data_IF_562064329096
#
_entry.id   IF_562064329096
#
_cell.length_a   1.000
_cell.length_b   1.000
_cell.length_c   1.000
_cell.angle_alpha   90.00
_cell.angle_beta   90.00
_cell.angle_gamma   90.00
#
_symmetry.space_group_name_H-M   'P 1'
#
loop_
_entity.id
_entity.type
_entity.pdbx_description
1 polymer ?
#
# COMPACT_ATOMS: atom_id res chain seq x y z
N UNK A 1 -18.08 -12.63 14.60
CA UNK A 1 -17.84 -12.13 13.19
C UNK A 1 -18.23 -13.16 12.04
N UNK A 2 -18.46 -12.77 10.74
CA UNK A 2 -19.07 -13.33 9.48
C UNK A 2 -18.70 -14.92 9.61
N UNK A 3 -17.08 -15.15 9.54
CA UNK A 3 -16.65 -16.00 9.79
C UNK A 3 -16.30 -17.40 10.90
N UNK A 4 -16.48 -16.45 12.29
CA UNK A 4 -16.17 -17.13 13.22
C UNK A 4 -17.48 -16.79 14.36
N UNK A 5 -18.15 -17.87 14.48
CA UNK A 5 -19.16 -17.79 16.02
C UNK A 5 -18.39 -17.86 17.04
N UNK A 6 -16.90 -17.66 17.08
CA UNK A 6 -16.61 -17.34 18.75
C UNK A 6 -16.27 -15.96 18.89
N UNK A 7 -16.55 -15.47 19.86
CA UNK A 7 -15.96 -13.98 20.82
C UNK A 7 -14.69 -13.49 20.14
N UNK A 8 -14.87 -12.46 19.27
CA UNK A 8 -13.47 -11.71 18.85
C UNK A 8 -12.73 -11.52 19.38
N UNK A 9 -12.74 -11.36 20.97
CA UNK A 9 -11.84 -10.99 22.07
C UNK A 9 -10.71 -12.43 22.74
N UNK A 10 -11.70 -13.90 22.30
CA UNK A 10 -10.94 -15.02 22.06
C UNK A 10 -10.01 -15.08 21.83
N UNK A 11 -10.57 -15.32 20.32
CA UNK A 11 -9.95 -15.00 18.83
C UNK A 11 -8.71 -14.45 19.23
N UNK A 12 -8.94 -13.45 19.48
CA UNK A 12 -7.79 -12.20 19.35
C UNK A 12 -6.32 -12.54 20.32
N UNK A 13 -6.99 -13.14 21.44
CA UNK A 13 -6.13 -13.64 22.70
C UNK A 13 -5.13 -15.12 21.90
N UNK A 14 -6.21 -16.04 21.63
CA UNK A 14 -5.36 -16.72 21.22
C UNK A 14 -4.11 -16.70 20.07
N UNK A 15 -4.36 -15.92 18.60
CA UNK A 15 -3.72 -15.41 18.01
C UNK A 15 -2.20 -14.59 19.08
N UNK A 16 -2.82 -13.80 19.79
CA UNK A 16 -1.63 -12.92 20.73
C UNK A 16 -0.60 -14.14 20.94
N UNK A 17 -1.43 -15.14 21.59
CA UNK A 17 -0.60 -16.36 22.37
C UNK A 17 -0.01 -17.26 21.85
N UNK A 18 -0.55 -17.25 20.31
CA UNK A 18 0.68 -18.36 18.78
C UNK A 18 1.74 -17.34 18.79
N UNK A 19 0.93 -16.19 18.29
CA UNK A 19 2.13 -15.31 17.84
C UNK A 19 3.53 -15.00 19.09
N UNK A 20 3.46 -15.02 20.21
CA UNK A 20 3.99 -14.78 21.26
C UNK A 20 4.92 -16.55 21.65
N UNK A 21 4.68 -17.39 21.46
CA UNK A 21 5.11 -18.52 21.23
C UNK A 21 5.89 -18.98 20.20
N UNK A 22 6.73 -18.04 18.88
CA UNK A 22 6.95 -17.94 17.74
C UNK A 22 8.02 -17.66 18.26
N UNK A 23 8.34 -16.43 19.40
CA UNK A 23 9.44 -15.25 19.96
C UNK A 23 9.58 -14.37 19.49
N UNK A 24 7.88 -13.48 18.72
CA UNK A 24 7.45 -12.52 18.20
C UNK A 24 6.61 -11.90 18.99
N UNK A 25 5.73 -10.53 18.87
CA UNK A 25 4.65 -9.84 19.38
C UNK A 25 4.08 -9.37 18.19
N UNK A 26 2.95 -9.31 18.71
CA UNK A 26 1.81 -8.41 17.92
C UNK A 26 1.08 -7.53 18.63
N UNK A 27 0.32 -6.61 18.17
CA UNK A 27 -0.65 -6.07 19.14
C UNK A 27 -2.24 -6.19 17.86
N UNK A 28 -3.00 -6.19 18.47
CA UNK A 28 -4.35 -6.31 17.96
C UNK A 28 -5.87 -5.46 17.97
N UNK A 29 -6.04 -5.10 17.25
CA UNK A 29 -7.00 -4.10 16.84
C UNK A 29 -8.57 -4.98 16.20
N UNK A 30 -9.39 -4.52 17.37
CA UNK A 30 -10.59 -5.56 16.67
C UNK A 30 -11.70 -4.24 17.10
N UNK A 31 -11.93 -4.20 15.73
CA UNK A 31 -13.30 -3.44 15.10
C UNK A 31 -14.36 -3.76 14.48
N UNK A 32 -15.76 -3.12 14.12
CA UNK A 32 -16.59 -3.36 13.16
C UNK A 32 -16.21 -3.17 11.62
N UNK A 33 -15.42 -2.49 11.25
CA UNK A 33 -14.48 -2.33 9.90
C UNK A 33 -13.43 -2.41 10.17
N UNK A 34 -12.51 -2.51 9.05
CA UNK A 34 -10.79 -2.42 8.58
C UNK A 34 -10.16 -1.48 9.29
N UNK A 35 -10.85 -0.18 8.70
CA UNK A 35 -10.43 1.23 9.90
C UNK A 35 -10.80 1.53 11.01
N UNK A 36 -12.05 1.19 11.66
CA UNK A 36 -11.42 0.91 13.32
C UNK A 36 -10.50 -0.44 13.83
N UNK A 37 -10.48 -1.22 13.27
CA UNK A 37 -9.58 -2.63 13.57
C UNK A 37 -8.11 -2.21 13.77
N UNK A 38 -7.38 -1.52 12.64
CA UNK A 38 -6.99 -1.05 11.99
C UNK A 38 -5.98 0.23 13.00
N UNK A 39 -6.84 1.01 13.82
CA UNK A 39 -6.47 2.30 13.97
C UNK A 39 -6.41 1.38 15.78
N UNK A 40 -7.38 1.13 15.93
CA UNK A 40 -7.59 0.14 17.55
C UNK A 40 -6.04 -0.92 17.13
N UNK A 41 -5.30 -1.30 16.58
CA UNK A 41 -3.71 -1.56 16.32
C UNK A 41 -2.61 -1.11 16.43
N UNK A 42 -2.92 0.28 16.61
CA UNK A 42 -1.87 0.72 16.71
C UNK A 42 -1.58 1.57 18.54
N UNK A 43 -3.19 1.56 18.61
CA UNK A 43 -3.09 2.29 20.02
C UNK A 43 -2.38 2.36 21.36
N UNK A 44 -2.40 0.42 21.41
CA UNK A 44 -1.58 0.21 22.62
C UNK A 44 -0.61 -0.65 22.15
N UNK A 45 0.15 0.04 21.14
CA UNK A 45 1.68 -0.63 20.80
C UNK A 45 2.70 -0.45 21.85
N UNK A 46 3.91 -1.26 22.23
CA UNK A 46 3.78 -2.63 21.55
C UNK A 46 2.49 -3.89 22.57
N UNK A 47 2.25 -4.99 21.78
CA UNK A 47 1.65 -5.84 22.64
C UNK A 47 0.12 -5.71 23.41
N UNK A 48 -0.38 -4.82 22.58
CA UNK A 48 -1.65 -4.08 22.69
C UNK A 48 -2.96 -5.39 22.04
N UNK A 49 -4.01 -5.10 22.89
CA UNK A 49 -5.02 -5.72 22.41
C UNK A 49 -6.50 -4.56 22.70
N UNK A 50 -6.31 -4.46 21.88
CA UNK A 50 -7.54 -2.93 22.18
C UNK A 50 -9.11 -3.24 21.31
N UNK A 51 -10.23 -3.29 21.35
CA UNK A 51 -11.50 -3.79 20.98
C UNK A 51 -12.02 -1.87 21.04
N UNK A 52 -12.74 -1.80 19.88
CA UNK A 52 -14.01 -1.08 19.94
C UNK A 52 -15.27 -1.87 19.95
N UNK A 53 -16.21 -1.50 20.57
CA UNK A 53 -17.54 -2.15 20.79
C UNK A 53 -18.22 -1.69 19.63
N UNK A 54 -19.45 -2.27 19.01
CA UNK A 54 -20.06 -1.74 18.07
C UNK A 54 -21.00 -0.63 18.70
N UNK A 55 -20.92 0.58 17.98
CA UNK A 55 -21.87 1.82 18.39
C UNK A 55 -20.79 2.28 19.49
N UNK A 56 -19.58 2.25 19.25
CA UNK A 56 -18.22 2.89 20.19
C UNK A 56 -17.65 3.69 19.06
N UNK A 57 -17.71 3.65 17.84
CA UNK A 57 -16.41 3.77 16.80
C UNK A 57 -16.30 5.14 16.56
N UNK A 58 -17.54 5.94 16.63
CA UNK A 58 -16.99 7.73 16.57
C UNK A 58 -16.67 8.27 17.85
N UNK A 59 -17.04 8.06 18.93
CA UNK A 59 -16.38 8.05 20.24
C UNK A 59 -15.37 7.81 20.22
N UNK A 60 -14.13 6.47 19.57
CA UNK A 60 -13.09 5.73 19.34
C UNK A 60 -12.05 7.16 18.80
N UNK A 61 -12.83 7.27 17.40
CA UNK A 61 -12.24 7.84 16.49
C UNK A 61 -12.01 9.33 16.64
N UNK A 62 -13.07 9.98 17.06
CA UNK A 62 -12.90 11.55 17.22
C UNK A 62 -12.39 12.61 17.78
N UNK A 63 -10.99 12.04 19.22
CA UNK A 63 -10.20 12.61 19.64
C UNK A 63 -8.96 12.45 18.82
N UNK A 64 -9.01 11.13 17.75
CA UNK A 64 -7.77 11.11 17.53
C UNK A 64 -7.06 11.55 16.23
N UNK A 65 -5.53 11.52 16.30
CA UNK A 65 -5.52 12.89 14.92
C UNK A 65 -5.65 12.24 13.83
N UNK A 66 -5.99 13.10 12.56
CA UNK A 66 -6.08 12.64 11.61
C UNK A 66 -5.10 11.89 10.85
N UNK A 67 -3.67 11.88 11.11
CA UNK A 67 -2.82 11.00 10.84
C UNK A 67 -2.74 9.34 11.46
N UNK A 68 -3.83 9.22 12.13
CA UNK A 68 -3.63 8.09 12.68
C UNK A 68 -4.96 7.41 11.62
N UNK A 69 -5.20 8.06 10.24
CA UNK A 69 -6.07 6.94 9.17
C UNK A 69 -5.62 6.75 8.52
N UNK A 70 -5.56 5.68 7.81
CA UNK A 70 -4.27 5.35 6.94
C UNK A 70 -5.00 5.76 5.67
N UNK A 71 -4.29 6.58 4.91
CA UNK A 71 -4.79 7.36 3.79
C UNK A 71 -4.85 8.60 3.84
N UNK A 72 -4.17 9.22 5.30
CA UNK A 72 -3.88 10.11 5.17
C UNK A 72 -2.10 10.42 5.73
N UNK A 73 -1.87 11.25 3.81
CA UNK A 73 -0.08 10.95 4.20
C UNK A 73 0.38 12.03 4.26
N UNK A 74 1.21 12.33 4.95
CA UNK A 74 2.32 13.70 5.34
C UNK A 74 1.92 15.08 4.48
N UNK A 75 1.65 15.08 3.09
CA UNK A 75 1.19 16.04 2.39
C UNK A 75 -0.60 16.11 2.60
N UNK A 76 -1.32 15.45 2.55
CA UNK A 76 -2.83 15.61 3.43
C UNK A 76 -3.20 16.11 4.73
N UNK A 77 -2.10 15.55 5.64
CA UNK A 77 -1.87 16.01 7.09
C UNK A 77 -1.57 18.07 6.95
N UNK A 78 -0.71 18.21 6.12
CA UNK A 78 -0.50 19.46 6.42
C UNK A 78 -1.76 20.30 5.42
N UNK A 79 -2.35 19.76 4.33
CA UNK A 79 -3.53 20.92 4.03
C UNK A 79 -4.22 20.61 5.06
N UNK A 80 -4.96 19.36 5.62
CA UNK A 80 -5.80 19.29 6.58
C UNK A 80 -5.51 20.77 7.70
N UNK A 81 -4.45 20.53 8.49
CA UNK A 81 -4.01 21.43 9.54
C UNK A 81 -3.90 23.11 9.08
N UNK A 82 -3.78 23.31 7.43
CA UNK A 82 -4.01 24.71 7.38
C UNK A 82 -5.44 25.20 7.11
N UNK A 83 -6.57 24.25 7.13
CA UNK A 83 -7.80 24.02 7.75
C UNK A 83 -8.17 24.05 9.11
N UNK A 84 -7.04 24.12 9.81
CA UNK A 84 -7.46 23.83 11.34
C UNK A 84 -8.49 22.78 11.77
N UNK A 85 -8.23 21.80 10.86
CA UNK A 85 -8.55 20.21 11.12
C UNK A 85 -7.22 19.22 11.57
N UNK A 86 -7.87 18.69 13.08
CA UNK A 86 -6.16 17.88 13.26
C UNK A 86 -7.05 16.57 13.70
N UNK A 87 -8.04 16.81 13.77
CA UNK A 87 -8.66 15.69 14.66
C UNK A 87 -9.46 14.63 13.77
N UNK A 88 -9.68 13.08 13.68
CA UNK A 88 -10.98 12.81 13.19
C UNK A 88 -11.99 13.08 12.87
N UNK A 89 -12.51 13.26 14.93
CA UNK A 89 -14.20 14.09 14.90
C UNK A 89 -14.21 15.52 13.85
N UNK A 90 -12.90 16.51 13.83
CA UNK A 90 -12.88 18.08 12.88
C UNK A 90 -13.08 17.28 11.28
N UNK A 91 -12.55 16.35 11.34
CA UNK A 91 -12.67 15.46 9.71
C UNK A 91 -13.75 15.38 9.17
N UNK A 92 -14.60 14.44 10.49
CA UNK A 92 -16.23 13.94 10.25
C UNK A 92 -17.22 15.54 9.68
N UNK A 93 -16.88 16.30 10.36
CA UNK A 93 -17.79 17.46 10.29
C UNK A 93 -17.16 18.50 8.73
N UNK A 94 -15.89 18.22 8.52
CA UNK A 94 -15.50 19.12 7.97
C UNK A 94 -17.11 19.07 6.07
N UNK A 95 -16.28 20.62 5.46
CA UNK A 95 -17.52 20.78 4.90
C UNK A 95 -17.47 19.64 3.36
N UNK A 96 -18.09 19.39 2.69
CA UNK A 96 -17.95 18.41 1.43
C UNK A 96 -16.57 19.35 0.36
N UNK A 97 -16.85 20.54 0.23
CA UNK A 97 -16.25 21.42 -0.71
C UNK A 97 -14.50 20.99 0.00
N UNK A 98 -14.33 21.13 1.51
CA UNK A 98 -13.08 21.19 2.24
C UNK A 98 -12.65 19.53 1.84
N UNK A 99 -12.94 18.69 1.56
CA UNK A 99 -12.77 17.29 1.71
C UNK A 99 -12.57 16.67 0.25
N UNK A 100 -13.72 17.79 -0.88
CA UNK A 100 -13.02 17.16 -2.33
C UNK A 100 -11.88 18.03 -2.63
N UNK A 101 -11.59 19.26 -1.94
CA UNK A 101 -10.44 19.59 -2.49
C UNK A 101 -9.34 19.00 -2.06
N UNK A 102 -9.14 18.01 -0.64
CA UNK A 102 -7.72 17.33 -0.39
C UNK A 102 -8.22 15.97 -1.13
N UNK A 103 -8.89 15.37 -1.37
CA UNK A 103 -8.93 14.03 -1.27
C UNK A 103 -9.54 13.46 -2.88
N UNK A 104 -10.33 14.76 -3.56
CA UNK A 104 -11.11 14.39 -4.70
C UNK A 104 -12.01 13.77 -4.55
N UNK A 105 -12.55 13.16 -5.40
CA UNK A 105 -13.67 11.53 -5.62
C UNK A 105 -14.02 11.19 -4.04
N UNK A 106 -12.13 11.07 -3.30
CA UNK A 106 -12.85 9.87 -2.05
C UNK A 106 -12.81 10.81 -1.24
N UNK A 107 -13.31 12.34 -1.43
CA UNK A 107 -13.16 13.07 0.31
C UNK A 107 -14.67 12.34 1.09
N UNK A 108 -16.15 11.87 0.04
CA UNK A 108 -16.81 11.29 1.31
C UNK A 108 -16.83 10.00 2.01
N UNK A 109 -16.03 9.05 1.10
CA UNK A 109 -15.20 7.73 1.88
C UNK A 109 -14.45 8.36 3.11
N UNK A 110 -13.54 9.33 2.96
CA UNK A 110 -12.99 9.78 4.21
C UNK A 110 -13.57 10.25 5.31
N UNK A 111 -14.72 10.72 5.13
CA UNK A 111 -15.63 11.23 5.94
C UNK A 111 -15.94 10.30 6.36
N UNK A 112 -16.40 9.42 6.03
CA UNK A 112 -17.16 7.71 6.46
C UNK A 112 -16.39 7.21 7.42
N UNK A 113 -15.37 7.03 6.81
CA UNK A 113 -13.88 6.19 7.53
C UNK A 113 -13.96 6.96 8.94
N UNK A 114 -13.95 8.32 8.68
CA UNK A 114 -13.86 9.01 10.48
C UNK A 114 -14.75 9.13 10.88
N UNK A 115 -16.05 8.65 10.47
CA UNK A 115 -17.34 8.24 11.27
C UNK A 115 -17.36 6.97 12.01
N UNK A 116 -16.02 5.93 11.38
CA UNK A 116 -16.07 5.02 11.81
C UNK A 116 -17.61 3.76 10.96
N UNK A 117 -18.05 4.40 10.17
CA UNK A 117 -19.37 3.80 9.27
C UNK A 117 -18.69 3.17 7.88
N UNK A 118 -17.50 3.06 7.63
CA UNK A 118 -16.57 2.47 6.43
C UNK A 118 -17.28 0.79 6.49
N UNK A 119 -17.89 0.97 5.48
CA UNK A 119 -18.92 -0.68 4.89
C UNK A 119 -17.84 -1.14 3.73
N UNK A 120 -16.70 -1.95 3.86
CA UNK A 120 -15.47 -2.60 3.71
C UNK A 120 -15.94 -4.05 3.73
N UNK A 121 -16.08 -4.99 2.86
CA UNK A 121 -16.50 -6.45 3.51
C UNK A 121 -14.67 -6.90 3.54
N UNK A 122 -14.28 -7.73 4.10
CA UNK A 122 -13.35 -8.90 4.44
C UNK A 122 -13.39 -9.68 3.49
N UNK A 123 -12.95 -9.90 2.51
CA UNK A 123 -13.00 -10.74 0.72
C UNK A 123 -12.22 -11.84 1.34
N UNK A 124 -12.60 -12.96 0.72
CA UNK A 124 -11.99 -14.37 1.37
C UNK A 124 -10.61 -14.30 0.54
N UNK A 125 -9.86 -15.67 0.57
CA UNK A 125 -8.24 -15.79 0.36
C UNK A 125 -8.84 -15.77 -0.99
N UNK A 126 -10.04 -17.05 -1.00
CA UNK A 126 -10.49 -17.57 -2.41
C UNK A 126 -10.97 -16.65 -3.39
N UNK A 127 -11.50 -15.68 -3.07
CA UNK A 127 -11.58 -14.23 -3.97
C UNK A 127 -10.18 -14.06 -4.33
N UNK A 128 -10.51 -14.01 -6.30
CA UNK A 128 -9.53 -13.80 -7.38
C UNK A 128 -9.58 -12.25 -6.89
N UNK A 129 -8.28 -11.47 -6.86
CA UNK A 129 -8.23 -10.21 -7.05
C UNK A 129 -7.32 -9.93 -8.42
N UNK A 130 -8.27 -9.14 -9.20
CA UNK A 130 -7.19 -8.73 -10.78
C UNK A 130 -5.98 -8.15 -9.84
N UNK A 131 -4.83 -8.48 -10.44
CA UNK A 131 -3.42 -8.12 -10.57
C UNK A 131 -3.00 -7.12 -11.32
N UNK A 132 -3.33 -5.97 -10.32
CA UNK A 132 -2.88 -4.46 -11.21
C UNK A 132 -1.52 -4.47 -11.38
N UNK A 133 -0.40 -4.72 -10.92
CA UNK A 133 1.27 -4.79 -10.89
C UNK A 133 1.98 -5.79 -10.47
N UNK A 134 3.00 -5.95 -11.14
CA UNK A 134 4.08 -7.02 -10.21
C UNK A 134 4.71 -6.16 -10.42
N UNK A 135 5.22 -5.85 -9.05
CA UNK A 135 6.62 -5.07 -8.96
C UNK A 135 7.85 -5.78 -7.89
N UNK A 136 9.13 -5.91 -7.59
CA UNK A 136 9.83 -6.24 -7.10
C UNK A 136 10.76 -4.99 -7.07
N UNK A 137 11.09 -4.40 -5.88
CA UNK A 137 12.21 -3.32 -4.85
C UNK A 137 13.00 -4.05 -3.79
N UNK A 138 14.20 -3.64 -3.70
CA UNK A 138 14.99 -4.10 -2.92
C UNK A 138 15.53 -2.74 -2.35
N UNK A 139 15.93 -2.36 -0.94
CA UNK A 139 17.07 -1.34 0.08
C UNK A 139 18.11 -2.26 0.24
N UNK A 140 19.15 -1.70 -0.58
CA UNK A 140 20.62 -1.74 -0.63
C UNK A 140 21.24 -1.60 1.33
N UNK A 141 22.02 -2.72 1.25
CA UNK A 141 22.58 -2.06 2.84
C UNK A 141 23.71 -1.47 2.92
N UNK A 142 24.15 -0.84 1.38
CA UNK A 142 25.01 0.12 1.57
C UNK A 142 24.25 0.79 0.10
N UNK A 143 24.67 2.51 0.19
CA UNK A 143 23.95 3.22 -1.06
C UNK A 143 25.08 2.23 -2.68
N UNK A 144 24.24 2.40 -3.78
CA UNK A 144 25.05 2.31 -4.48
C UNK A 144 24.59 3.81 -5.49
N UNK A 145 26.50 3.65 -5.82
CA UNK A 145 26.94 4.93 -6.81
C UNK A 145 27.46 4.44 -7.95
N UNK A 146 27.46 3.44 -8.52
CA UNK A 146 28.35 2.85 -9.21
C UNK A 146 27.01 2.85 -10.87
N UNK A 147 27.31 3.15 -11.80
CA UNK A 147 25.91 2.93 -12.97
C UNK A 147 25.93 1.10 -13.07
N UNK A 148 27.46 0.85 -13.26
CA UNK A 148 26.60 -0.66 -13.03
C UNK A 148 26.10 -1.65 -12.33
N UNK A 149 26.55 -1.14 -10.96
CA UNK A 149 25.81 -1.55 -9.57
C UNK A 149 24.16 -1.77 -9.86
N UNK A 150 23.74 -0.43 -10.23
CA UNK A 150 22.54 0.32 -10.82
C UNK A 150 21.73 -0.82 -11.31
N UNK A 151 22.75 -0.91 -12.53
CA UNK A 151 21.97 -1.50 -14.01
C UNK A 151 21.72 -3.32 -13.52
N UNK A 152 22.53 -4.11 -12.56
CA UNK A 152 23.04 -4.90 -12.35
C UNK A 152 21.89 -5.34 -11.43
N UNK A 153 21.52 -4.38 -10.18
CA UNK A 153 20.59 -4.37 -9.63
C UNK A 153 19.20 -4.50 -10.06
N UNK A 154 18.82 -3.93 -11.13
CA UNK A 154 17.37 -3.24 -11.82
C UNK A 154 17.54 -4.86 -13.09
N UNK A 155 18.50 -5.32 -13.44
CA UNK A 155 18.42 -6.42 -14.10
C UNK A 155 18.37 -7.78 -13.72
N UNK A 156 18.43 -8.03 -11.96
CA UNK A 156 18.17 -9.15 -11.43
C UNK A 156 16.67 -8.88 -10.59
N UNK A 157 16.13 -7.25 -10.33
CA UNK A 157 14.77 -7.43 -9.97
C UNK A 157 14.34 -7.81 -10.93
N UNK A 158 14.21 -7.39 -12.45
CA UNK A 158 13.95 -7.36 -13.50
C UNK A 158 13.41 -9.13 -14.05
N UNK A 159 14.33 -10.10 -13.56
CA UNK A 159 14.32 -11.52 -13.79
C UNK A 159 13.27 -11.96 -12.44
N UNK A 160 13.01 -11.08 -11.20
CA UNK A 160 12.02 -11.88 -10.59
C UNK A 160 10.79 -11.36 -10.33
N UNK A 161 10.49 -10.13 -11.63
CA UNK A 161 9.05 -9.70 -12.05
C UNK A 161 8.83 -10.62 -13.00
N UNK A 162 9.71 -11.10 -14.23
CA UNK A 162 9.63 -11.99 -15.28
C UNK A 162 8.86 -13.37 -15.02
N UNK A 163 9.72 -13.84 -14.33
CA UNK A 163 9.60 -14.98 -13.52
C UNK A 163 7.77 -15.30 -12.88
N UNK A 164 7.49 -14.11 -12.11
CA UNK A 164 6.12 -13.86 -11.43
C UNK A 164 5.26 -13.61 -12.84
N UNK A 165 5.26 -12.62 -14.10
CA UNK A 165 4.28 -12.51 -14.99
C UNK A 165 4.39 -13.86 -15.36
N UNK A 166 5.25 -14.60 -15.81
CA UNK A 166 5.25 -16.32 -16.62
C UNK A 166 4.49 -17.34 -15.74
N UNK A 167 4.91 -17.18 -14.12
CA UNK A 167 4.00 -18.04 -13.32
C UNK A 167 2.32 -17.30 -13.27
N UNK A 168 1.93 -16.56 -13.53
CA UNK A 168 0.81 -15.99 -13.66
C UNK A 168 -0.24 -15.46 -14.72
N UNK A 169 0.83 -16.35 -15.99
CA UNK A 169 0.47 -15.82 -17.75
C UNK A 169 -0.10 -14.37 -17.74
N UNK A 170 0.95 -13.71 -17.16
CA UNK A 170 0.56 -12.17 -17.29
C UNK A 170 1.58 -11.49 -18.35
N UNK A 171 0.75 -10.47 -19.05
CA UNK A 171 1.66 -9.43 -20.15
C UNK A 171 1.80 -8.50 -19.69
N UNK A 172 2.65 -7.10 -19.36
CA UNK A 172 2.62 -5.92 -19.23
C UNK A 172 2.59 -5.27 -20.23
N UNK A 173 1.88 -4.45 -20.18
CA UNK A 173 1.93 -3.15 -21.44
C UNK A 173 2.71 -1.58 -20.64
N UNK A 174 3.28 -1.79 -19.47
CA UNK A 174 3.55 -0.33 -19.05
C UNK A 174 4.43 -0.66 -17.74
N UNK A 175 6.00 -0.35 -18.12
CA UNK A 175 7.05 -0.25 -17.46
C UNK A 175 7.27 0.49 -16.18
N UNK A 176 7.73 0.24 -15.12
CA UNK A 176 7.77 1.18 -13.75
C UNK A 176 9.11 1.47 -13.33
N UNK A 177 9.75 2.04 -13.50
CA UNK A 177 11.41 2.18 -12.37
C UNK A 177 11.28 3.11 -11.51
N UNK A 178 12.10 2.98 -10.27
CA UNK A 178 11.77 3.60 -8.50
C UNK A 178 12.90 3.72 -8.51
N UNK A 179 13.43 4.47 -7.89
CA UNK A 179 14.64 4.94 -7.32
C UNK A 179 14.54 5.47 -5.79
N UNK A 180 14.86 5.39 -4.59
CA UNK A 180 15.26 6.33 -3.35
C UNK A 180 16.48 6.20 -3.43
N UNK A 181 16.58 7.89 -3.09
CA UNK A 181 18.04 8.49 -2.51
C UNK A 181 18.77 7.97 -0.97
N UNK A 182 19.69 8.30 -0.60
CA UNK A 182 20.08 8.21 0.88
C UNK A 182 19.58 9.61 1.36
N UNK A 183 19.32 10.63 0.72
CA UNK A 183 18.68 12.19 1.37
C UNK A 183 17.67 11.78 1.96
N UNK A 184 16.47 10.86 1.39
CA UNK A 184 15.05 10.22 1.74
C UNK A 184 14.14 11.01 0.58
N UNK A 185 14.69 11.68 -0.32
CA UNK A 185 13.76 11.68 -1.53
C UNK A 185 14.03 10.05 -2.69
N UNK A 186 12.75 10.36 -3.67
CA UNK A 186 13.10 9.47 -4.69
C UNK A 186 12.44 9.76 -6.15
N UNK A 187 12.41 9.26 -7.22
CA UNK A 187 11.54 9.47 -8.54
C UNK A 187 11.61 7.75 -9.19
N UNK A 188 10.19 8.47 -9.69
CA UNK A 188 9.51 7.16 -10.38
C UNK A 188 9.83 7.40 -12.16
N UNK A 189 9.60 6.92 -12.84
CA UNK A 189 9.90 7.05 -14.13
C UNK A 189 9.19 5.85 -14.92
N UNK A 190 8.43 5.79 -15.78
CA UNK A 190 7.32 5.16 -16.03
C UNK A 190 7.55 5.21 -18.06
N UNK A 191 7.32 4.17 -18.83
CA UNK A 191 6.74 4.24 -19.92
C UNK A 191 6.11 3.26 -20.70
N UNK A 192 5.34 3.33 -21.22
CA UNK A 192 4.40 2.19 -22.21
C UNK A 192 4.90 1.43 -23.40
N UNK A 193 4.98 0.27 -23.04
CA UNK A 193 5.04 -0.58 -24.23
C UNK A 193 4.66 -0.30 -25.60
N UNK A 194 5.03 -0.53 -26.71
CA UNK A 194 4.18 -1.21 -27.82
C UNK A 194 3.51 -2.35 -27.89
N UNK A 195 3.94 -3.01 -27.24
CA UNK A 195 3.26 -4.72 -26.97
C UNK A 195 3.70 -4.92 -25.89
N UNK A 196 2.67 -5.49 -24.77
CA UNK A 196 2.86 -6.31 -23.68
C UNK A 196 3.57 -7.56 -23.87
N UNK A 197 4.16 -7.42 -22.76
CA UNK A 197 5.12 -8.24 -22.40
C UNK A 197 5.36 -9.21 -21.16
N UNK A 198 5.62 -10.68 -21.35
CA UNK A 198 6.76 -11.13 -19.66
C UNK A 198 7.73 -11.25 -20.17
N UNK A 199 8.84 -10.89 -21.00
CA UNK A 199 10.21 -11.03 -21.24
C UNK A 199 11.08 -9.64 -20.52
N UNK A 200 11.70 -10.40 -19.47
CA UNK A 200 12.77 -9.43 -18.86
C UNK A 200 13.79 -8.93 -19.96
N UNK A 201 14.16 -9.73 -20.80
CA UNK A 201 15.30 -8.63 -21.68
C UNK A 201 14.48 -7.14 -22.37
N UNK A 202 13.34 -7.59 -22.54
CA UNK A 202 12.53 -6.29 -23.22
C UNK A 202 12.38 -5.12 -22.10
N UNK A 203 11.69 -5.63 -21.05
CA UNK A 203 11.37 -4.27 -20.06
C UNK A 203 12.26 -3.98 -19.12
N UNK A 204 13.31 -4.64 -18.60
CA UNK A 204 14.63 -4.49 -18.34
C UNK A 204 15.08 -3.40 -19.33
N UNK A 205 15.12 -3.66 -20.58
CA UNK A 205 15.53 -2.91 -21.56
C UNK A 205 15.49 -1.40 -21.58
N UNK A 206 14.56 -1.03 -21.33
CA UNK A 206 12.85 0.48 -21.12
C UNK A 206 13.30 0.65 -19.59
N UNK A 207 13.75 0.15 -18.86
CA UNK A 207 13.83 0.24 -17.31
C UNK A 207 15.31 0.98 -17.01
N UNK A 208 16.52 0.43 -17.94
CA UNK A 208 17.76 1.14 -18.08
C UNK A 208 17.59 2.23 -18.56
N UNK A 209 17.09 2.59 -19.72
CA UNK A 209 16.38 4.27 -20.46
C UNK A 209 15.75 4.91 -19.40
N UNK A 210 14.83 4.11 -18.79
CA UNK A 210 14.41 5.07 -17.61
C UNK A 210 15.34 5.83 -16.96
N UNK A 211 16.32 4.89 -16.52
CA UNK A 211 17.47 5.42 -14.93
C UNK A 211 18.00 6.42 -15.46
N UNK A 212 18.61 7.40 -17.23
CA UNK A 212 18.92 8.24 -17.34
C UNK A 212 18.16 9.33 -17.07
N UNK A 213 17.00 9.19 -17.06
CA UNK A 213 15.87 10.29 -16.62
C UNK A 213 15.92 10.36 -15.18
N UNK A 214 16.13 10.01 -14.78
CA UNK A 214 15.78 9.59 -13.21
C UNK A 214 17.28 9.71 -11.60
N UNK A 215 18.47 9.48 -12.68
CA UNK A 215 19.96 8.77 -11.89
C UNK A 215 20.70 9.99 -12.69
N UNK A 216 21.80 10.35 -11.87
CA UNK A 216 22.95 11.21 -12.63
C UNK A 216 23.95 10.59 -11.49
N UNK A 217 25.07 11.16 -12.34
CA UNK A 217 26.76 10.65 -11.03
C UNK A 217 26.60 11.61 -10.44
N UNK A 218 26.69 10.65 -8.92
CA UNK A 218 27.16 11.04 -8.04
C UNK A 218 25.36 11.02 -7.11
N UNK A 219 24.71 10.45 -7.08
CA UNK A 219 23.65 10.28 -6.58
C UNK A 219 23.59 8.88 -5.89
N UNK A 220 23.11 8.99 -4.93
CA UNK A 220 23.51 7.84 -3.68
C UNK A 220 22.40 7.07 -4.00
N UNK A 221 22.07 5.57 -4.48
CA UNK A 221 21.08 4.40 -4.35
C UNK A 221 20.36 3.83 -3.67
N UNK A 222 19.81 3.91 -2.24
CA UNK A 222 19.10 3.93 -1.33
C UNK A 222 18.43 2.56 -2.05
N UNK A 223 17.41 2.25 -2.18
CA UNK A 223 16.19 1.33 -3.16
C UNK A 223 16.21 1.66 -4.51
N UNK A 224 16.62 0.30 -5.21
CA UNK A 224 15.74 0.41 -6.84
C UNK A 224 14.37 -0.70 -6.95
N UNK A 225 13.80 -0.06 -7.75
CA UNK A 225 12.63 -1.52 -7.83
C UNK A 225 12.07 -1.23 -9.64
N UNK A 226 11.32 -2.24 -9.77
CA UNK A 226 10.93 -2.28 -11.56
C UNK A 226 9.62 -3.30 -10.89
N UNK A 227 8.84 -2.13 -11.48
CA UNK A 227 7.61 -3.19 -11.50
C UNK A 227 6.71 -3.02 -13.57
N UNK A 228 5.94 -3.63 -13.42
CA UNK A 228 4.75 -3.95 -14.96
C UNK A 228 3.75 -3.64 -14.15
N UNK A 229 2.96 -3.39 -15.07
CA UNK A 229 1.18 -2.87 -15.03
C UNK A 229 0.69 -2.71 -16.14
N UNK A 230 -0.93 -2.36 -16.32
CA UNK A 230 -1.65 -2.47 -17.69
C UNK A 230 -1.43 -3.90 -18.15
N UNK A 231 -1.99 -4.64 -17.72
CA UNK A 231 -1.92 -6.18 -17.63
C UNK A 231 -3.17 -6.34 -18.51
N UNK A 232 -2.68 -7.01 -19.84
CA UNK A 232 -3.82 -7.81 -20.89
C UNK A 232 -4.66 -8.80 -20.17
N UNK A 233 -5.46 -8.98 -19.79
CA UNK A 233 -6.12 -10.51 -19.68
C UNK A 233 -6.41 -10.98 -20.92
N UNK A 234 -5.47 -12.01 -21.27
CA UNK A 234 -5.91 -12.97 -22.39
C UNK A 234 -7.53 -13.48 -21.82
N UNK A 235 -7.98 -12.27 -22.91
CA UNK A 235 -10.09 -12.83 -22.43
C UNK A 235 -10.32 -13.73 -23.16
N UNK A 236 -10.79 -14.74 -22.20
CA UNK A 236 -11.32 -16.18 -22.19
C UNK A 236 -11.56 -16.20 -24.07
N UNK A 237 -11.19 -17.00 -25.18
CA UNK A 237 -11.73 -17.71 -26.46
C UNK A 237 -13.25 -17.11 -26.18
N UNK A 238 -13.98 -16.75 -26.55
CA UNK A 238 -15.23 -16.25 -27.04
C UNK A 238 -15.70 -17.40 -27.79
N UNK A 239 -15.84 -18.57 -27.51
CA UNK A 239 -16.25 -19.72 -28.34
C UNK A 239 -17.38 -19.06 -29.31
N UNK A 240 -17.97 -18.99 -30.49
CA UNK A 240 -18.96 -18.34 -31.21
C UNK A 240 -19.62 -20.28 -31.18
#
# INVERSE_FOLDING_TARGET
GRFAPEDPLLVARRISDRVAALGVTCSIGVGCNKTVAKIASERDKPFGLTIVRPGTEQRFLAALPVSAMSGIGRSAEERLRRMRIYTLGELSRAPESTLAAIFGVNGERMRQRALGLEVSEVTSLDDEREVKSVSNERTFAKDLTERGDIEAAIALLGESVGRRLRRQGLTGGTVTLKLKYSYGSGRTAQRRLPHPTDDENIFVAVALELLDNIWQEGMHVRLAGIGMSDFNHQGGIQTD
#
